data_IF_085088864997
#
_entry.id   IF_085088864997
#
_cell.length_a   1.000
_cell.length_b   1.000
_cell.length_c   1.000
_cell.angle_alpha   90.00
_cell.angle_beta   90.00
_cell.angle_gamma   90.00
#
_symmetry.space_group_name_H-M   'P 1'
#
loop_
_entity.id
_entity.type
_entity.pdbx_description
1 polymer ?
#
# COMPACT_ATOMS: atom_id res chain seq x y z
N UNK A 1 -48.08 28.39 -1.04
CA UNK A 1 -47.16 28.59 -0.58
C UNK A 1 -46.02 28.23 -0.78
N UNK A 2 -45.31 28.21 -1.81
CA UNK A 2 -44.41 27.73 -2.28
C UNK A 2 -43.08 28.19 -1.58
N UNK A 3 -42.24 26.81 -0.55
CA UNK A 3 -41.00 26.62 -0.40
C UNK A 3 -40.13 25.90 -1.18
N UNK A 4 -39.59 26.76 -2.23
CA UNK A 4 -38.24 25.72 -2.74
C UNK A 4 -37.61 26.09 -2.07
N UNK A 5 -37.06 24.89 -1.04
CA UNK A 5 -35.72 24.51 -0.43
C UNK A 5 -34.25 25.29 -1.40
N UNK A 6 -33.65 26.21 -0.63
CA UNK A 6 -32.62 26.54 -1.38
C UNK A 6 -31.56 25.79 -1.51
N UNK A 7 -30.98 25.12 -2.16
CA UNK A 7 -29.88 23.76 -2.17
C UNK A 7 -28.51 24.52 -2.49
N UNK A 8 -28.83 26.32 -2.55
CA UNK A 8 -27.68 26.42 -2.72
C UNK A 8 -26.37 26.79 -1.99
N UNK A 9 -26.35 26.36 -0.80
CA UNK A 9 -25.60 26.14 0.61
C UNK A 9 -24.63 25.20 0.68
N UNK A 10 -24.75 23.47 -0.30
CA UNK A 10 -24.07 22.94 0.14
C UNK A 10 -23.17 22.68 -0.38
N UNK A 11 -22.03 23.47 -1.58
CA UNK A 11 -21.32 23.55 -2.31
C UNK A 11 -20.01 24.73 -1.99
N UNK A 12 -20.71 25.17 -0.98
CA UNK A 12 -19.46 26.19 -0.61
C UNK A 12 -18.09 25.59 -0.05
N UNK A 13 -17.04 24.95 -0.75
CA UNK A 13 -15.69 23.90 -0.44
C UNK A 13 -15.18 25.58 -0.31
N UNK A 14 -14.69 25.37 0.78
CA UNK A 14 -13.65 27.10 0.73
C UNK A 14 -12.69 26.68 0.02
N UNK A 15 -12.16 27.37 -1.07
CA UNK A 15 -11.26 27.53 -2.13
C UNK A 15 -9.91 27.61 -0.87
N UNK A 16 -9.58 27.59 -0.12
CA UNK A 16 -8.03 27.66 0.46
C UNK A 16 -7.07 28.45 -0.41
N UNK A 17 -7.09 29.63 -0.76
CA UNK A 17 -6.41 30.19 -1.13
C UNK A 17 -4.65 29.89 -1.33
N UNK A 18 -4.57 28.96 -1.44
CA UNK A 18 -2.89 28.38 -1.69
C UNK A 18 -3.05 28.14 -3.55
N UNK A 19 -2.93 28.99 -4.16
CA UNK A 19 -2.84 28.47 -5.85
C UNK A 19 -2.05 27.85 -5.99
N UNK A 20 -2.46 26.32 -6.10
CA UNK A 20 -2.06 25.35 -6.82
C UNK A 20 -0.72 25.88 -8.41
N UNK A 21 -1.26 26.71 -9.17
CA UNK A 21 -0.42 27.38 -10.38
C UNK A 21 -0.56 28.68 -9.92
N UNK A 22 1.05 29.74 -9.93
CA UNK A 22 1.13 31.09 -9.94
C UNK A 22 1.92 31.59 -11.60
N UNK A 23 1.90 32.81 -11.68
CA UNK A 23 2.39 33.08 -12.94
C UNK A 23 3.65 32.58 -13.76
N UNK A 24 5.26 32.35 -12.58
CA UNK A 24 6.02 32.02 -12.36
C UNK A 24 6.09 30.31 -12.24
N UNK A 25 4.92 29.62 -12.35
CA UNK A 25 5.19 28.25 -11.82
C UNK A 25 4.10 27.61 -12.85
N UNK A 26 3.88 27.89 -13.82
CA UNK A 26 2.97 27.22 -15.08
C UNK A 26 3.73 25.75 -15.64
N UNK A 27 5.25 26.60 -15.73
CA UNK A 27 6.10 25.27 -16.74
C UNK A 27 5.68 24.21 -15.71
N UNK A 28 6.06 24.27 -14.14
CA UNK A 28 6.40 23.01 -12.90
C UNK A 28 4.93 22.61 -13.10
N UNK A 29 4.18 23.46 -13.02
CA UNK A 29 2.44 23.42 -12.45
C UNK A 29 2.19 22.29 -13.51
N UNK A 30 2.68 22.27 -14.74
CA UNK A 30 1.99 21.66 -16.35
C UNK A 30 2.47 20.07 -16.47
N UNK A 31 4.03 20.48 -16.58
CA UNK A 31 5.08 18.98 -16.00
C UNK A 31 4.50 17.80 -14.57
N UNK A 32 3.89 18.61 -13.43
CA UNK A 32 3.35 17.74 -12.62
C UNK A 32 1.78 17.34 -12.94
N UNK A 33 0.87 17.81 -13.74
CA UNK A 33 -0.31 17.73 -13.65
C UNK A 33 0.06 16.78 -15.44
N UNK A 34 0.81 16.88 -16.41
CA UNK A 34 1.15 15.79 -16.80
C UNK A 34 1.75 14.11 -16.28
N UNK A 35 2.34 14.77 -15.45
CA UNK A 35 3.08 13.14 -14.85
C UNK A 35 2.01 12.39 -14.24
N UNK A 36 1.14 13.18 -13.49
CA UNK A 36 -0.38 12.56 -13.13
C UNK A 36 -1.06 11.87 -14.08
N UNK A 37 -1.32 12.84 -15.28
CA UNK A 37 -2.28 12.29 -16.77
C UNK A 37 -1.52 11.04 -16.52
N UNK A 38 -0.71 11.45 -17.21
CA UNK A 38 0.25 9.72 -17.58
C UNK A 38 0.44 8.73 -16.74
N UNK A 39 0.30 8.79 -15.57
CA UNK A 39 0.45 7.87 -14.12
C UNK A 39 -1.14 7.07 -14.38
N UNK A 40 -2.75 8.17 -15.29
CA UNK A 40 -3.80 7.64 -14.98
C UNK A 40 -4.07 7.19 -16.53
N UNK A 41 -3.37 6.96 -17.18
CA UNK A 41 -2.94 6.71 -18.43
C UNK A 41 -4.02 7.83 -19.64
N UNK A 42 -3.66 8.86 -19.18
CA UNK A 42 -4.06 10.02 -20.01
C UNK A 42 -3.26 10.56 -20.97
N UNK A 43 -3.36 11.11 -22.08
CA UNK A 43 -2.78 11.89 -23.24
C UNK A 43 -2.30 12.71 -22.50
N UNK A 44 -0.76 12.95 -23.31
CA UNK A 44 0.06 14.26 -22.00
C UNK A 44 -0.83 15.71 -23.20
N UNK A 45 -0.78 16.59 -22.06
CA UNK A 45 -1.30 18.25 -22.75
C UNK A 45 -0.46 18.90 -22.55
N UNK A 46 -0.57 19.71 -23.60
CA UNK A 46 0.36 21.14 -23.93
C UNK A 46 -0.02 22.42 -23.88
N UNK A 47 -0.39 22.40 -22.33
CA UNK A 47 -0.81 23.89 -21.74
C UNK A 47 0.09 24.61 -22.15
N UNK A 48 0.75 25.20 -23.15
CA UNK A 48 1.51 26.36 -22.99
C UNK A 48 1.62 26.49 -24.72
N UNK A 49 1.31 25.44 -25.78
CA UNK A 49 1.02 25.92 -26.52
C UNK A 49 -0.31 26.08 -27.30
N UNK A 50 -0.27 27.56 -27.88
CA UNK A 50 -1.68 28.02 -27.85
C UNK A 50 -2.59 27.07 -29.45
N UNK A 51 -2.27 26.34 -30.29
CA UNK A 51 -2.69 25.62 -30.72
C UNK A 51 -4.31 25.12 -30.49
N UNK A 52 -5.34 25.07 -31.68
CA UNK A 52 -6.57 24.75 -31.80
C UNK A 52 -6.16 23.26 -30.90
N UNK A 53 -5.89 22.62 -31.81
CA UNK A 53 -5.72 21.05 -31.47
C UNK A 53 -5.39 20.60 -29.92
N UNK A 54 -4.19 21.14 -29.66
CA UNK A 54 -4.16 21.05 -28.17
C UNK A 54 -4.96 21.77 -27.31
N UNK A 55 -5.41 22.73 -27.11
CA UNK A 55 -6.85 23.27 -26.70
C UNK A 55 -7.87 21.76 -26.61
N UNK A 56 -8.19 21.26 -27.69
CA UNK A 56 -8.84 20.55 -28.29
C UNK A 56 -8.56 19.22 -26.93
N UNK A 57 -7.69 18.54 -26.95
CA UNK A 57 -6.97 17.59 -26.26
C UNK A 57 -7.09 17.97 -24.98
N UNK A 58 -6.70 18.91 -24.48
CA UNK A 58 -6.85 19.78 -23.08
C UNK A 58 -8.32 19.46 -22.36
N UNK A 59 -9.68 20.10 -23.34
CA UNK A 59 -11.08 20.05 -23.25
C UNK A 59 -11.40 19.17 -23.32
N UNK A 60 -11.00 17.82 -24.46
CA UNK A 60 -11.56 16.70 -24.00
C UNK A 60 -11.37 15.49 -22.61
N UNK A 61 -9.96 15.77 -22.51
CA UNK A 61 -9.25 15.56 -21.25
C UNK A 61 -10.22 15.66 -20.30
N UNK A 62 -10.23 17.08 -19.53
CA UNK A 62 -11.22 18.05 -18.48
C UNK A 62 -12.58 17.20 -19.01
N UNK A 63 -13.15 17.17 -20.05
CA UNK A 63 -14.26 15.98 -20.00
C UNK A 63 -14.29 14.84 -19.76
N UNK A 64 -13.54 14.23 -19.65
CA UNK A 64 -13.63 12.40 -19.82
C UNK A 64 -13.20 12.83 -17.81
N UNK A 65 -12.55 13.22 -17.49
CA UNK A 65 -11.95 13.48 -16.04
C UNK A 65 -13.20 13.72 -15.34
N UNK A 66 -13.75 14.95 -16.07
CA UNK A 66 -15.48 15.38 -15.29
C UNK A 66 -16.39 14.11 -15.29
N UNK A 67 -16.48 13.57 -17.02
CA UNK A 67 -17.19 12.52 -16.80
C UNK A 67 -16.91 11.34 -15.85
N UNK A 68 -15.86 10.86 -15.63
CA UNK A 68 -14.71 9.80 -14.93
C UNK A 68 -15.92 10.30 -13.14
N UNK A 69 -15.35 11.38 -12.67
CA UNK A 69 -15.94 12.00 -11.61
C UNK A 69 -16.98 11.87 -11.43
N UNK A 70 -17.96 12.24 -12.10
CA UNK A 70 -19.31 12.10 -11.88
C UNK A 70 -19.61 10.65 -12.12
N UNK A 71 -19.37 9.97 -12.85
CA UNK A 71 -19.68 8.42 -13.00
C UNK A 71 -19.32 7.63 -11.26
N UNK A 72 -17.94 8.49 -10.79
CA UNK A 72 -17.61 7.89 -9.75
C UNK A 72 -18.68 8.09 -8.30
N UNK A 73 -19.12 9.30 -8.11
CA UNK A 73 -19.50 9.85 -7.43
C UNK A 73 -21.51 9.37 -7.54
N UNK A 74 -21.62 8.70 -8.90
CA UNK A 74 -23.21 8.30 -8.96
C UNK A 74 -23.59 7.06 -8.74
N UNK A 75 -22.04 6.04 -8.89
CA UNK A 75 -22.00 4.72 -8.61
C UNK A 75 -21.48 4.25 -7.20
N UNK A 76 -21.27 5.58 -6.47
CA UNK A 76 -20.91 5.62 -5.11
C UNK A 76 -22.50 4.91 -4.07
N UNK A 77 -23.36 5.46 -4.44
CA UNK A 77 -24.43 5.41 -3.38
C UNK A 77 -25.11 3.80 -4.12
N UNK A 78 -25.07 3.37 -4.99
CA UNK A 78 -25.75 2.35 -5.58
C UNK A 78 -24.93 1.25 -5.29
N UNK A 79 -23.54 1.22 -5.43
CA UNK A 79 -22.56 -0.04 -5.05
C UNK A 79 -22.43 -0.36 -3.77
N UNK A 80 -22.51 0.90 -3.04
CA UNK A 80 -22.12 0.59 -1.64
C UNK A 80 -24.30 0.67 -1.05
N UNK A 81 -24.94 0.15 -1.38
CA UNK A 81 -26.41 -0.34 -0.61
C UNK A 81 -26.85 -1.23 -1.45
N UNK A 82 -26.48 -1.74 -2.68
CA UNK A 82 -26.49 -2.85 -3.28
C UNK A 82 -25.16 -4.27 -2.57
N UNK A 83 -24.42 -4.26 -2.30
CA UNK A 83 -23.50 -4.94 -1.81
C UNK A 83 -23.35 -4.93 -0.52
N UNK A 84 -24.04 -4.20 0.65
CA UNK A 84 -23.94 -4.48 1.73
C UNK A 84 -24.96 -5.55 2.15
N UNK A 85 -25.88 -5.79 1.70
CA UNK A 85 -27.20 -6.77 1.70
C UNK A 85 -27.01 -8.31 1.77
N UNK A 86 -26.46 -8.52 0.52
CA UNK A 86 -26.42 -10.21 -0.13
C UNK A 86 -25.26 -10.74 -0.90
N UNK A 87 -24.10 -9.86 -0.30
CA UNK A 87 -22.82 -10.88 -0.81
C UNK A 87 -22.40 -11.76 0.43
N UNK A 88 -22.25 -13.02 0.39
CA UNK A 88 -21.95 -13.72 1.37
C UNK A 88 -20.31 -13.36 1.51
N UNK A 89 -19.58 -13.36 3.24
CA UNK A 89 -18.88 -12.87 4.15
C UNK A 89 -17.44 -13.32 3.24
N UNK A 90 -17.74 -14.21 2.31
CA UNK A 90 -16.27 -14.50 1.64
C UNK A 90 -15.81 -14.10 0.73
N UNK A 91 -16.78 -13.49 -0.16
CA UNK A 91 -16.49 -12.88 -1.40
C UNK A 91 -16.12 -11.36 -1.25
N UNK A 92 -16.37 -10.47 0.07
CA UNK A 92 -16.20 -8.87 0.38
C UNK A 92 -14.66 -9.51 1.12
N UNK A 93 -14.90 -11.17 1.89
CA UNK A 93 -13.22 -10.85 2.50
C UNK A 93 -12.19 -10.91 1.00
N UNK A 94 -12.54 -12.05 0.22
CA UNK A 94 -11.85 -11.74 -1.04
C UNK A 94 -11.59 -10.80 -1.85
N UNK A 95 -11.87 -10.02 -2.23
CA UNK A 95 -12.40 -8.63 -2.62
C UNK A 95 -11.18 -7.25 -1.64
N UNK A 96 -11.85 -7.27 -0.30
CA UNK A 96 -10.78 -6.95 0.56
C UNK A 96 -9.00 -7.13 0.53
N UNK A 97 -9.34 -8.43 0.55
CA UNK A 97 -7.74 -8.92 0.22
C UNK A 97 -7.53 -8.73 -0.78
N UNK A 98 -7.56 -8.56 -1.94
CA UNK A 98 -7.40 -8.51 -3.45
C UNK A 98 -7.08 -6.61 -3.73
N UNK A 99 -7.64 -5.83 -3.09
CA UNK A 99 -7.47 -4.34 -2.87
C UNK A 99 -6.23 -4.18 -2.15
N UNK A 100 -6.22 -4.79 -0.95
CA UNK A 100 -4.96 -4.62 -0.24
C UNK A 100 -3.76 -5.42 -0.38
N UNK A 101 -3.83 -6.55 -1.61
CA UNK A 101 -2.76 -7.02 -2.14
C UNK A 101 -2.35 -6.01 -3.06
N UNK A 102 -3.29 -5.70 -3.96
CA UNK A 102 -2.85 -4.63 -4.78
C UNK A 102 -2.29 -3.56 -4.59
N UNK A 103 -2.67 -2.41 -3.42
CA UNK A 103 -2.05 -1.27 -2.80
C UNK A 103 -0.28 -2.04 -1.75
N UNK A 104 -0.34 -2.85 -1.68
CA UNK A 104 0.86 -3.16 -1.19
C UNK A 104 1.73 -3.77 -2.70
N UNK A 105 1.23 -4.55 -3.40
CA UNK A 105 2.17 -4.16 -4.58
C UNK A 105 2.39 -3.09 -4.92
N UNK A 106 1.91 -2.37 -5.41
CA UNK A 106 1.89 -1.08 -5.75
C UNK A 106 3.02 -0.30 -5.03
N UNK A 107 2.88 0.05 -3.91
CA UNK A 107 4.30 0.88 -3.05
C UNK A 107 5.00 -0.23 -2.95
N UNK A 108 5.49 -1.32 -2.58
CA UNK A 108 6.37 -2.25 -2.74
C UNK A 108 7.33 -1.48 -4.90
N UNK A 109 6.28 -2.01 -5.56
CA UNK A 109 7.27 -1.56 -6.89
C UNK A 109 7.44 0.05 -6.90
N UNK A 110 6.62 0.73 -6.55
CA UNK A 110 7.04 2.21 -5.97
C UNK A 110 8.52 2.43 -5.26
N UNK A 111 8.56 1.80 -4.24
CA UNK A 111 9.24 1.97 -3.61
C UNK A 111 11.03 1.32 -4.11
N UNK A 112 10.77 0.00 -5.10
CA UNK A 112 11.70 -0.84 -5.75
C UNK A 112 12.33 0.16 -6.92
N UNK A 113 11.24 0.59 -7.48
CA UNK A 113 11.71 1.50 -8.90
C UNK A 113 12.78 3.23 -8.00
N UNK A 114 12.60 3.73 -7.13
CA UNK A 114 13.24 4.62 -6.43
C UNK A 114 14.27 4.45 -6.08
N UNK A 115 14.91 3.16 -4.95
CA UNK A 115 15.97 2.56 -5.06
C UNK A 115 16.95 2.27 -6.02
N UNK A 116 15.96 1.98 -7.48
CA UNK A 116 16.97 1.54 -8.62
C UNK A 116 17.47 2.99 -9.10
N UNK A 117 16.53 3.90 -9.37
CA UNK A 117 16.99 5.08 -9.94
C UNK A 117 17.71 5.43 -8.78
N UNK A 118 18.03 6.16 -7.68
CA UNK A 118 18.93 6.08 -6.98
C UNK A 118 20.26 5.58 -6.91
N UNK A 119 20.39 4.00 -6.97
CA UNK A 119 21.40 3.31 -7.72
C UNK A 119 21.91 3.79 -8.48
N UNK A 120 21.18 3.49 -9.78
CA UNK A 120 21.37 3.99 -10.98
C UNK A 120 22.51 5.48 -11.12
N UNK A 121 21.73 6.46 -10.65
CA UNK A 121 22.07 7.85 -10.68
C UNK A 121 24.07 7.64 -9.42
N UNK A 122 23.91 6.91 -8.85
CA UNK A 122 25.13 6.81 -8.15
C UNK A 122 26.25 6.21 -9.03
N UNK A 123 25.92 4.98 -9.63
CA UNK A 123 26.85 4.03 -10.49
C UNK A 123 26.67 5.02 -11.78
N UNK A 124 26.09 5.84 -12.16
CA UNK A 124 26.51 7.26 -13.57
C UNK A 124 27.54 7.76 -12.55
N UNK A 125 27.38 8.93 -11.46
CA UNK A 125 28.80 9.66 -10.60
C UNK A 125 29.96 8.82 -10.64
N UNK A 126 30.01 7.43 -10.31
CA UNK A 126 30.73 6.50 -10.41
C UNK A 126 31.30 6.33 -11.60
N UNK A 127 30.97 6.23 -12.88
CA UNK A 127 31.42 5.64 -13.47
C UNK A 127 31.81 7.21 -14.57
N UNK A 128 31.22 8.09 -14.22
CA UNK A 128 31.97 9.68 -14.77
C UNK A 128 33.16 10.12 -13.85
N UNK A 129 33.47 9.68 -12.78
CA UNK A 129 34.75 9.63 -11.73
C UNK A 129 36.00 8.91 -12.28
N UNK A 130 35.70 7.31 -12.69
CA UNK A 130 36.09 6.24 -13.35
C UNK A 130 36.20 6.91 -14.55
N UNK A 131 36.00 7.65 -15.45
CA UNK A 131 35.85 8.07 -17.33
C UNK A 131 36.96 9.46 -16.61
N UNK A 132 37.03 10.17 -15.42
CA UNK A 132 37.53 11.13 -15.43
C UNK A 132 38.77 10.90 -15.33
N UNK A 133 39.03 9.63 -14.37
CA UNK A 133 40.64 9.20 -13.79
C UNK A 133 41.05 8.47 -14.95
N UNK A 134 40.66 7.87 -15.86
CA UNK A 134 41.05 7.19 -17.04
C UNK A 134 41.52 8.06 -18.34
N UNK A 135 41.10 9.25 -18.14
CA UNK A 135 41.76 10.18 -19.23
C UNK A 135 42.21 10.89 -18.74
N UNK A 136 42.40 11.31 -17.32
CA UNK A 136 43.35 12.32 -16.85
C UNK A 136 44.95 11.02 -16.78
N UNK A 137 45.07 9.62 -16.44
CA UNK A 137 46.12 9.09 -16.71
C UNK A 137 46.31 9.15 -18.52
N UNK A 138 45.41 8.53 -19.68
CA UNK A 138 45.79 8.32 -20.78
C UNK A 138 46.24 10.43 -20.81
N UNK A 139 45.96 11.13 -20.87
CA UNK A 139 46.69 12.65 -20.81
C UNK A 139 48.13 12.79 -20.25
N UNK A 140 48.21 12.14 -18.98
CA UNK A 140 49.48 12.17 -18.37
C UNK A 140 50.67 11.38 -18.87
N UNK A 141 49.86 10.31 -19.46
CA UNK A 141 50.80 9.39 -19.60
C UNK A 141 51.21 9.72 -21.44
N UNK A 142 52.27 10.25 -21.84
CA UNK A 142 52.98 10.55 -23.32
C UNK A 142 53.25 9.19 -23.12
N UNK A 143 53.08 7.64 -23.99
CA UNK A 143 53.33 6.73 -24.41
C UNK A 143 54.84 6.89 -24.74
N UNK A 144 55.71 6.83 -23.36
CA UNK A 144 56.75 6.63 -23.59
C UNK A 144 57.26 5.04 -23.30
N UNK A 145 57.39 4.38 -24.36
CA UNK A 145 58.04 2.73 -24.24
C UNK A 145 59.68 2.75 -22.92
N UNK A 146 59.03 2.32 -21.80
CA UNK A 146 59.55 1.89 -20.84
C UNK A 146 60.18 0.44 -20.96
N UNK A 147 61.71 0.63 -21.04
CA UNK A 147 61.98 -0.78 -21.35
C UNK A 147 62.38 -1.32 -19.39
N UNK A 148 61.96 -2.71 -20.16
CA UNK A 148 61.51 -3.57 -18.61
C UNK A 148 62.72 -4.33 -18.72
N UNK A 149 63.52 -3.39 -17.50
CA UNK A 149 64.75 -3.44 -16.99
C UNK A 149 66.10 -2.96 -17.53
N UNK A 150 66.62 -1.86 -16.60
CA UNK A 150 67.93 -1.20 -16.49
C UNK A 150 68.11 -1.83 -15.38
N UNK A 151 69.46 -2.25 -15.87
CA UNK A 151 70.72 -2.74 -15.46
C UNK A 151 71.16 -2.10 -14.16
N UNK A 152 71.64 -2.41 -13.07
CA UNK A 152 71.79 -2.13 -11.71
C UNK A 152 72.82 -0.79 -12.20
N UNK A 153 72.78 0.39 -11.88
CA UNK A 153 73.85 0.89 -11.62
C UNK A 153 73.82 1.12 -10.25
N UNK A 154 75.36 0.95 -9.72
CA UNK A 154 76.28 1.04 -8.58
C UNK A 154 76.35 2.47 -8.26
N UNK A 155 75.74 3.17 -7.10
CA UNK A 155 75.94 4.67 -6.69
C UNK A 155 75.27 4.60 -5.14
N UNK A 156 76.18 4.48 -4.27
CA UNK A 156 76.02 4.72 -2.91
C UNK A 156 75.43 6.54 -2.45
N UNK A 157 74.41 6.33 -2.37
CA UNK A 157 73.53 7.89 -1.92
C UNK A 157 71.91 7.06 -1.43
N UNK A 158 71.63 7.35 -0.14
CA UNK A 158 70.33 7.24 0.11
C UNK A 158 69.00 7.93 -0.67
N UNK A 159 68.68 6.99 -1.52
CA UNK A 159 67.47 6.99 -1.91
C UNK A 159 66.43 7.46 -1.82
N UNK A 160 65.69 8.30 -2.28
CA UNK A 160 64.98 9.31 -1.80
C UNK A 160 62.93 8.59 -2.31
N UNK A 161 63.25 7.34 -2.76
CA UNK A 161 62.59 6.25 -2.03
C UNK A 161 61.61 5.37 -0.84
N UNK A 162 62.83 5.41 0.31
CA UNK A 162 62.48 5.63 0.97
C UNK A 162 61.16 6.40 1.62
N UNK A 163 60.98 7.55 1.48
CA UNK A 163 60.56 8.69 2.30
C UNK A 163 59.08 8.00 1.45
N UNK A 164 59.08 7.83 0.65
CA UNK A 164 58.03 7.86 -0.24
C UNK A 164 57.46 6.54 0.32
N UNK A 165 57.92 5.29 0.93
CA UNK A 165 57.33 4.09 1.26
C UNK A 165 56.60 4.39 2.97
N UNK A 166 57.47 5.05 3.40
CA UNK A 166 56.95 5.75 4.73
C UNK A 166 55.42 6.52 4.49
N UNK A 167 55.38 7.81 3.35
CA UNK A 167 54.19 8.09 3.61
C UNK A 167 53.56 7.44 2.79
N UNK A 168 53.39 6.41 1.62
CA UNK A 168 52.59 4.89 1.81
C UNK A 168 52.11 4.39 2.64
N UNK A 169 52.76 4.03 4.05
CA UNK A 169 52.54 3.17 5.36
C UNK A 169 51.72 4.24 6.12
N UNK A 170 52.10 5.42 5.64
CA UNK A 170 51.11 6.38 7.04
C UNK A 170 49.78 6.39 6.46
N UNK A 171 50.06 6.66 5.24
CA UNK A 171 48.52 6.80 4.22
C UNK A 171 47.50 5.88 4.44
N UNK A 172 48.20 4.31 4.20
CA UNK A 172 47.64 3.20 4.56
C UNK A 172 46.72 3.29 6.03
N UNK A 173 47.70 3.56 7.18
CA UNK A 173 47.24 3.53 8.69
C UNK A 173 46.13 4.55 8.76
N UNK A 174 46.44 5.73 8.09
CA UNK A 174 44.76 6.89 8.08
C UNK A 174 44.04 6.52 7.75
N UNK A 175 43.98 5.93 6.30
CA UNK A 175 43.07 5.01 5.57
C UNK A 175 42.32 3.83 6.75
N UNK A 176 43.15 3.08 7.02
CA UNK A 176 42.27 2.09 8.12
C UNK A 176 41.74 2.96 9.30
N UNK A 177 42.25 4.01 9.71
CA UNK A 177 41.51 4.24 10.67
C UNK A 177 39.83 5.27 10.50
N UNK A 178 40.37 5.77 8.91
CA UNK A 178 39.24 6.39 8.16
C UNK A 178 37.73 5.47 8.16
N UNK A 179 38.37 4.05 7.65
CA UNK A 179 38.04 3.31 7.23
C UNK A 179 36.78 2.48 8.73
N UNK A 180 38.14 2.36 9.66
CA UNK A 180 37.12 2.09 10.96
C UNK A 180 36.33 3.15 11.52
N UNK A 181 36.20 4.49 11.33
CA UNK A 181 35.70 5.17 12.03
C UNK A 181 34.34 5.42 10.78
N UNK A 182 34.89 5.37 9.68
CA UNK A 182 33.39 5.67 8.56
C UNK A 182 32.66 4.37 9.25
N UNK A 183 32.74 2.93 9.78
CA UNK A 183 32.47 1.64 10.16
C UNK A 183 31.50 1.67 11.40
N UNK A 184 32.19 2.29 12.26
CA UNK A 184 31.81 2.85 13.30
C UNK A 184 30.48 3.84 13.74
N UNK A 185 30.24 4.68 12.44
CA UNK A 185 29.58 5.89 12.27
C UNK A 185 28.47 4.91 11.70
N UNK A 186 27.99 4.13 10.49
CA UNK A 186 27.69 2.98 10.09
C UNK A 186 26.62 2.46 11.12
N UNK A 187 27.71 1.56 11.90
CA UNK A 187 26.88 0.94 12.91
C UNK A 187 26.04 1.52 13.78
N UNK A 188 26.40 2.70 14.23
CA UNK A 188 26.08 3.70 15.47
C UNK A 188 24.46 4.25 14.74
N UNK A 189 24.44 4.53 12.90
CA UNK A 189 23.58 4.80 12.37
C UNK A 189 22.20 3.26 12.80
N UNK A 190 23.07 2.40 12.40
CA UNK A 190 21.79 0.95 12.43
C UNK A 190 21.40 1.32 14.01
N UNK A 191 22.23 1.08 14.85
CA UNK A 191 21.77 0.92 15.78
C UNK A 191 20.62 2.08 16.13
N UNK A 192 20.76 3.24 16.23
CA UNK A 192 19.72 4.56 16.45
C UNK A 192 19.18 4.19 15.39
N UNK A 193 18.78 3.26 14.01
CA UNK A 193 17.41 2.97 13.37
C UNK A 193 16.68 2.00 14.33
N UNK A 194 17.40 0.94 14.95
CA UNK A 194 17.11 0.14 15.42
C UNK A 194 16.14 0.51 16.43
N UNK A 195 17.21 1.07 17.30
CA UNK A 195 16.11 1.57 18.09
C UNK A 195 14.82 2.57 18.48
N UNK A 196 14.75 3.49 16.95
CA UNK A 196 13.72 4.05 16.89
C UNK A 196 12.67 3.35 16.26
N UNK A 197 13.40 2.07 15.78
CA UNK A 197 11.67 1.40 15.61
C UNK A 197 11.23 0.18 16.47
N UNK A 198 11.83 -0.06 17.66
CA UNK A 198 11.51 -0.81 18.53
C UNK A 198 10.51 0.42 19.56
N UNK A 199 11.45 1.57 19.75
CA UNK A 199 10.22 2.59 20.21
C UNK A 199 8.79 2.71 19.37
N UNK A 200 8.98 3.10 18.36
CA UNK A 200 7.53 3.18 17.57
C UNK A 200 6.98 1.95 17.74
N UNK A 201 7.32 0.79 17.54
CA UNK A 201 6.51 -0.50 17.53
C UNK A 201 5.82 -0.81 19.34
N UNK A 202 6.38 -0.61 20.11
CA UNK A 202 6.15 -0.33 21.56
C UNK A 202 5.38 0.89 21.44
N UNK A 203 5.03 1.50 21.31
CA UNK A 203 4.52 3.02 21.14
C UNK A 203 3.20 2.57 20.79
N UNK A 204 2.87 2.35 19.45
CA UNK A 204 2.08 1.64 18.50
C UNK A 204 1.41 0.61 19.74
N UNK A 205 1.83 -0.80 19.86
CA UNK A 205 1.54 -1.55 20.73
C UNK A 205 0.82 -0.94 22.08
N UNK A 206 1.18 -0.09 23.11
CA UNK A 206 0.68 0.45 23.46
C UNK A 206 -0.64 1.47 23.20
N UNK A 207 -0.89 2.44 22.26
CA UNK A 207 -2.07 3.20 21.49
C UNK A 207 -2.65 2.42 20.98
N UNK A 208 -2.76 1.58 20.39
CA UNK A 208 -3.35 0.14 19.26
C UNK A 208 -4.16 -0.23 20.75
N UNK A 209 -3.34 -0.51 22.06
CA UNK A 209 -4.68 -1.61 22.83
C UNK A 209 -5.11 -0.18 23.81
N UNK A 210 -5.02 0.69 24.04
CA UNK A 210 -6.18 1.93 24.42
C UNK A 210 -7.10 2.04 23.68
N UNK A 211 -6.72 2.21 22.33
CA UNK A 211 -8.44 2.36 21.30
C UNK A 211 -9.13 1.27 21.47
N UNK A 212 -8.81 0.18 22.04
CA UNK A 212 -10.22 -1.30 22.54
C UNK A 212 -10.59 -0.85 23.67
N UNK A 213 -10.08 -0.38 24.57
CA UNK A 213 -10.83 0.14 25.68
C UNK A 213 -11.59 1.34 25.65
N UNK A 214 -11.47 2.14 24.48
CA UNK A 214 -11.94 3.57 24.64
C UNK A 214 -13.84 3.14 23.94
N UNK A 215 -14.44 2.71 24.40
CA UNK A 215 -15.94 2.26 24.13
C UNK A 215 -16.14 3.01 25.53
N UNK A 216 -17.17 3.83 25.60
CA UNK A 216 -17.64 4.83 26.26
C UNK A 216 -18.49 4.14 27.52
N UNK A 217 -17.72 3.94 28.74
CA UNK A 217 -18.13 3.44 30.22
C UNK A 217 -18.23 5.14 31.09
N UNK A 218 -18.92 5.59 31.11
CA UNK A 218 -19.60 6.85 31.80
C UNK A 218 -18.98 6.36 33.40
N UNK A 219 -18.06 6.24 34.41
CA UNK A 219 -17.88 7.00 35.76
C UNK A 219 -16.47 7.30 36.10
N UNK A 220 -16.97 8.55 36.59
CA UNK A 220 -16.23 9.38 37.56
C UNK A 220 -14.94 8.52 38.74
N UNK A 221 -14.24 9.13 38.65
CA UNK A 221 -13.30 9.73 39.50
C UNK A 221 -11.57 9.59 39.02
N UNK A 222 -11.15 10.66 39.50
CA UNK A 222 -9.72 10.77 39.05
C UNK A 222 -8.49 10.75 39.55
N UNK A 223 -7.44 10.33 38.93
CA UNK A 223 -6.45 9.98 39.20
C UNK A 223 -5.10 10.80 38.48
N UNK A 224 -4.71 11.85 38.46
CA UNK A 224 -3.45 12.22 37.48
C UNK A 224 -2.66 11.87 37.32
N UNK A 225 -2.77 10.78 36.07
CA UNK A 225 -1.16 10.07 36.02
C UNK A 225 -0.69 11.03 34.32
N UNK A 226 0.12 11.99 35.07
CA UNK A 226 0.65 12.92 33.24
C UNK A 226 0.46 12.13 32.25
N UNK A 227 -0.35 12.96 31.34
CA UNK A 227 -0.86 13.53 30.32
C UNK A 227 0.67 13.40 29.24
N UNK A 228 0.74 12.14 28.32
CA UNK A 228 1.78 12.14 27.52
C UNK A 228 1.56 13.12 26.26
N UNK A 229 2.23 13.67 26.24
CA UNK A 229 2.44 15.45 25.66
C UNK A 229 1.70 14.88 24.23
N UNK A 230 0.78 15.19 23.38
CA UNK A 230 0.54 14.91 22.18
C UNK A 230 1.68 15.30 21.29
N UNK A 231 2.95 14.55 20.92
CA UNK A 231 3.98 15.41 20.12
C UNK A 231 3.85 14.22 18.59
N UNK A 232 3.37 15.24 17.74
CA UNK A 232 3.65 14.26 16.73
C UNK A 232 4.63 13.19 16.55
N UNK A 233 4.92 11.71 16.56
CA UNK A 233 5.54 10.37 15.81
C UNK A 233 7.18 11.30 15.53
N UNK A 234 6.63 11.81 15.04
CA UNK A 234 7.65 12.34 14.11
C UNK A 234 8.64 13.15 14.98
N UNK A 235 8.57 14.29 15.70
CA UNK A 235 9.24 15.06 16.87
C UNK A 235 9.94 13.67 17.91
N UNK A 236 8.91 12.83 18.01
CA UNK A 236 9.24 12.14 19.19
C UNK A 236 10.69 11.00 18.00
N UNK A 237 10.80 10.67 17.36
CA UNK A 237 11.82 10.09 16.88
C UNK A 237 12.81 10.76 16.30
N UNK A 238 12.80 12.41 16.42
CA UNK A 238 14.11 13.24 15.67
C UNK A 238 14.77 13.20 17.14
N UNK A 239 14.66 12.57 18.18
CA UNK A 239 15.58 12.72 19.27
C UNK A 239 16.51 11.69 19.49
N UNK A 240 16.25 10.56 18.56
CA UNK A 240 17.27 9.49 18.13
C UNK A 240 18.19 10.10 17.37
N UNK A 241 17.94 11.43 16.10
CA UNK A 241 19.16 11.59 15.49
C UNK A 241 20.40 12.53 16.60
N UNK A 242 19.85 12.98 17.58
CA UNK A 242 20.27 13.92 18.41
C UNK A 242 21.68 13.12 19.28
N UNK A 243 22.95 13.84 19.56
CA UNK A 243 24.12 13.67 19.74
C UNK A 243 23.74 13.64 21.67
N UNK A 244 24.17 11.92 21.32
CA UNK A 244 24.00 10.35 22.55
C UNK A 244 24.67 11.58 23.90
N UNK A 245 24.99 12.62 24.18
CA UNK A 245 25.32 12.77 25.12
C UNK A 245 24.37 13.27 26.02
N UNK A 246 23.55 14.47 25.09
CA UNK A 246 21.98 15.04 25.27
C UNK A 246 21.29 14.26 25.82
N UNK A 247 20.52 13.31 24.75
CA UNK A 247 19.29 12.36 25.33
C UNK A 247 19.76 11.19 25.27
N UNK A 248 20.73 10.32 25.91
CA UNK A 248 21.06 9.19 25.50
C UNK A 248 20.43 8.29 27.29
N UNK A 249 20.93 9.00 28.14
CA UNK A 249 19.97 8.82 29.61
C UNK A 249 18.43 8.81 29.56
N UNK A 250 18.36 9.62 28.97
CA UNK A 250 16.58 10.11 28.96
C UNK A 250 15.79 8.98 28.02
N UNK A 251 16.51 8.66 26.79
CA UNK A 251 16.03 7.81 26.09
C UNK A 251 16.04 6.36 26.72
N UNK A 252 16.92 6.09 27.08
CA UNK A 252 17.24 5.22 28.38
C UNK A 252 15.82 4.78 29.39
N UNK A 253 15.95 6.14 30.19
CA UNK A 253 14.72 5.96 31.15
C UNK A 253 13.27 5.72 30.27
N UNK A 254 12.92 6.52 29.30
CA UNK A 254 11.60 6.84 28.27
C UNK A 254 11.24 5.36 28.24
N UNK A 255 12.27 4.56 27.39
CA UNK A 255 12.10 3.37 26.76
C UNK A 255 11.62 2.21 28.04
N UNK A 256 12.62 2.30 29.28
CA UNK A 256 12.31 2.02 30.38
C UNK A 256 11.13 1.49 30.85
N UNK A 257 10.39 2.74 31.17
CA UNK A 257 8.95 3.71 31.39
C UNK A 257 8.33 2.71 30.36
N UNK A 258 8.31 2.82 28.89
CA UNK A 258 7.32 2.26 28.07
C UNK A 258 6.91 0.57 28.11
N UNK A 259 8.40 0.16 28.24
CA UNK A 259 8.57 -1.41 28.37
C UNK A 259 7.43 -1.70 30.30
N UNK A 260 8.12 -0.89 30.84
CA UNK A 260 7.22 -1.81 32.31
C UNK A 260 5.35 -0.81 31.92
N UNK A 261 5.31 0.03 31.46
CA UNK A 261 3.88 -0.22 30.76
C UNK A 261 3.49 -1.36 30.01
N UNK A 262 4.44 -1.65 29.28
CA UNK A 262 3.67 -2.48 28.47
C UNK A 262 3.72 -3.97 29.33
N UNK A 263 4.56 -4.13 30.00
CA UNK A 263 4.65 -5.34 31.08
C UNK A 263 3.44 -5.72 32.11
N UNK A 264 3.38 -4.64 32.62
CA UNK A 264 1.91 -4.19 33.69
C UNK A 264 0.64 -4.63 32.75
N UNK A 265 0.60 -3.89 31.34
CA UNK A 265 -0.28 -4.19 30.75
C UNK A 265 -0.53 -5.16 30.67
N UNK A 266 0.74 -6.30 29.78
CA UNK A 266 0.36 -7.80 29.91
C UNK A 266 0.35 -8.49 30.35
N UNK A 267 0.74 -8.22 32.12
CA UNK A 267 0.15 -8.78 33.39
C UNK A 267 -0.70 -8.63 33.82
N UNK A 268 -1.39 -7.74 33.36
CA UNK A 268 -2.80 -7.35 33.92
C UNK A 268 -4.13 -7.89 33.20
N UNK A 269 -4.01 -8.59 31.85
CA UNK A 269 -4.25 -8.81 30.83
C UNK A 269 -4.96 -10.20 31.61
N UNK A 270 -6.49 -10.46 31.86
CA UNK A 270 -6.84 -12.17 32.76
C UNK A 270 -6.31 -12.78 31.35
N UNK A 271 -5.31 -13.78 32.42
CA UNK A 271 -4.74 -14.80 31.48
C UNK A 271 -5.84 -15.76 31.26
N UNK A 272 -6.32 -15.34 28.91
CA UNK A 272 -7.25 -15.91 28.05
C UNK A 272 -8.07 -16.13 29.20
N UNK A 273 -9.56 -15.95 29.16
CA UNK A 273 -10.72 -16.73 28.95
C UNK A 273 -10.78 -17.99 30.01
N UNK A 274 -11.38 -18.03 30.89
CA UNK A 274 -11.13 -19.40 31.86
C UNK A 274 -11.22 -20.76 30.62
N UNK A 275 -10.81 -21.55 31.32
CA UNK A 275 -11.22 -23.08 30.16
C UNK A 275 -11.97 -23.50 29.62
N UNK A 276 -12.92 -23.11 30.96
CA UNK A 276 -14.57 -23.41 31.41
C UNK A 276 -15.33 -22.74 30.30
N UNK A 277 -15.01 -21.43 29.78
CA UNK A 277 -15.91 -20.10 28.96
C UNK A 277 -15.37 -20.60 27.58
N UNK A 278 -13.97 -20.88 27.55
CA UNK A 278 -13.29 -21.25 26.34
C UNK A 278 -14.25 -22.76 25.67
N UNK A 279 -14.35 -24.11 26.47
CA UNK A 279 -14.89 -25.41 26.38
C UNK A 279 -16.66 -24.66 26.25
N UNK A 280 -16.90 -23.46 26.65
CA UNK A 280 -18.94 -23.50 26.52
C UNK A 280 -18.46 -22.50 25.23
N UNK A 281 -18.17 -21.97 24.66
CA UNK A 281 -17.64 -21.53 23.77
C UNK A 281 -17.52 -22.08 22.52
N UNK A 282 -16.28 -23.08 22.49
CA UNK A 282 -16.32 -24.29 21.58
C UNK A 282 -18.12 -25.32 21.79
N UNK A 283 -18.07 -25.46 22.46
CA UNK A 283 -19.52 -26.32 22.76
C UNK A 283 -20.63 -25.87 21.82
N UNK A 284 -21.05 -24.45 21.69
CA UNK A 284 -22.12 -23.36 21.56
C UNK A 284 -21.63 -23.59 20.15
N UNK A 285 -20.29 -23.28 19.38
CA UNK A 285 -19.94 -23.57 17.93
C UNK A 285 -20.56 -25.02 17.37
N UNK A 286 -19.85 -25.83 17.81
CA UNK A 286 -20.39 -27.19 17.84
C UNK A 286 -21.66 -27.52 17.67
N UNK A 287 -22.64 -27.14 18.43
CA UNK A 287 -24.42 -26.65 18.35
C UNK A 287 -24.59 -26.21 17.08
N UNK A 288 -24.04 -24.67 16.93
CA UNK A 288 -24.38 -24.05 15.82
C UNK A 288 -24.17 -24.82 14.34
N UNK A 289 -22.48 -24.99 13.99
CA UNK A 289 -22.42 -26.14 13.31
C UNK A 289 -23.13 -27.23 12.80
N UNK A 290 -24.01 -28.07 13.54
CA UNK A 290 -24.68 -29.05 13.18
C UNK A 290 -26.49 -28.44 13.32
N UNK A 291 -26.67 -27.10 13.63
CA UNK A 291 -27.91 -26.63 13.09
C UNK A 291 -27.57 -26.18 11.37
N UNK A 292 -26.35 -25.54 11.24
CA UNK A 292 -26.20 -25.12 10.25
C UNK A 292 -26.34 -26.37 8.87
N UNK A 293 -25.75 -27.38 9.29
CA UNK A 293 -25.48 -28.29 8.65
C UNK A 293 -27.32 -29.64 8.08
N UNK A 294 -27.79 -28.82 9.01
CA UNK A 294 -29.46 -29.65 9.03
C UNK A 294 -29.99 -28.72 8.55
N UNK A 295 -30.01 -27.33 8.50
CA UNK A 295 -30.76 -26.32 7.23
C UNK A 295 -29.96 -26.30 5.91
N UNK A 296 -28.93 -26.50 6.05
CA UNK A 296 -28.33 -27.15 4.58
C UNK A 296 -29.21 -28.31 4.15
N UNK A 297 -29.30 -29.18 4.91
CA UNK A 297 -30.26 -30.70 4.21
C UNK A 297 -31.15 -29.89 3.93
N UNK A 298 -32.15 -29.24 4.74
CA UNK A 298 -33.31 -28.78 4.79
C UNK A 298 -33.82 -27.76 3.04
N UNK A 299 -32.69 -27.06 3.12
CA UNK A 299 -32.64 -26.24 1.38
C UNK A 299 -32.21 -27.13 0.49
N UNK A 300 -31.77 -28.32 0.41
CA UNK A 300 -31.25 -29.41 -0.57
C UNK A 300 -32.96 -29.98 -1.09
N UNK A 301 -33.36 -30.71 0.42
CA UNK A 301 -34.37 -31.14 0.12
C UNK A 301 -35.58 -30.38 -0.42
N UNK A 302 -35.74 -28.76 -0.01
CA UNK A 302 -36.60 -28.03 -0.91
C UNK A 302 -36.31 -27.62 -2.22
N UNK A 303 -35.22 -27.81 -2.81
CA UNK A 303 -34.46 -27.79 -4.33
C UNK A 303 -35.11 -28.61 -4.56
N UNK A 304 -34.55 -29.75 -4.10
CA UNK A 304 -35.03 -31.02 -4.82
C UNK A 304 -37.03 -31.16 -5.36
N UNK A 305 -37.65 -30.59 -4.56
CA UNK A 305 -38.75 -30.25 -4.85
C UNK A 305 -39.61 -29.70 -5.10
N UNK A 306 -38.59 -28.38 -5.37
CA UNK A 306 -38.96 -27.12 -6.80
C UNK A 306 -38.95 -27.58 -7.63
N UNK A 307 -37.14 -28.39 -8.08
CA UNK A 307 -37.17 -29.05 -9.04
C UNK A 307 -38.41 -30.23 -9.79
N UNK A 308 -38.40 -30.80 -8.91
CA UNK A 308 -39.56 -32.04 -9.06
C UNK A 308 -41.13 -30.98 -9.41
N UNK A 309 -41.20 -30.07 -9.06
CA UNK A 309 -42.73 -29.25 -9.75
C UNK A 309 -42.36 -28.58 -11.10
N UNK A 310 -41.10 -28.13 -10.94
CA UNK A 310 -41.19 -27.22 -11.63
C UNK A 310 -40.88 -28.11 -13.01
N UNK A 311 -40.50 -29.07 -13.28
CA UNK A 311 -40.55 -30.44 -14.13
C UNK A 311 -41.87 -30.51 -14.44
N UNK A 312 -42.72 -30.35 -13.71
CA UNK A 312 -44.08 -31.35 -13.90
C UNK A 312 -45.01 -30.27 -14.35
N UNK A 313 -44.25 -28.49 -14.04
CA UNK A 313 -45.19 -27.37 -14.55
C UNK A 313 -44.87 -27.29 -16.28
N UNK A 314 -43.44 -27.86 -16.29
CA UNK A 314 -43.13 -27.50 -17.81
C UNK A 314 -43.75 -28.86 -18.64
N UNK A 315 -43.98 -29.85 -18.50
CA UNK A 315 -44.46 -31.13 -19.18
C UNK A 315 -46.08 -30.53 -18.78
N UNK A 316 -46.81 -29.99 -18.02
CA UNK A 316 -48.07 -29.40 -18.27
C UNK A 316 -48.22 -28.23 -18.99
N UNK A 317 -47.40 -27.35 -19.50
CA UNK A 317 -47.36 -26.34 -20.33
C UNK A 317 -47.27 -26.75 -21.81
N UNK A 318 -46.00 -27.92 -22.13
CA UNK A 318 -46.02 -28.48 -23.32
C UNK A 318 -47.57 -29.56 -23.50
N UNK A 319 -47.86 -29.94 -22.57
CA UNK A 319 -49.85 -30.38 -22.73
C UNK A 319 -50.92 -29.35 -23.07
N UNK A 320 -50.27 -28.34 -22.36
CA UNK A 320 -51.50 -27.11 -23.24
C UNK A 320 -50.72 -26.43 -24.17
N UNK A 321 -49.56 -26.47 -24.19
CA UNK A 321 -48.95 -25.82 -25.76
C UNK A 321 -49.70 -26.97 -27.09
N UNK A 322 -49.36 -28.33 -27.03
CA UNK A 322 -50.31 -29.19 -27.71
C UNK A 322 -51.33 -28.84 -28.06
N UNK A 323 -52.47 -28.86 -27.03
CA UNK A 323 -53.87 -28.53 -26.95
C UNK A 323 -54.18 -27.11 -27.54
N UNK A 324 -53.37 -25.82 -27.58
CA UNK A 324 -53.16 -24.99 -27.69
C UNK A 324 -52.80 -24.52 -29.52
N UNK A 325 -52.06 -25.15 -30.35
CA UNK A 325 -51.16 -25.26 -31.46
C UNK A 325 -52.37 -26.17 -32.02
N UNK A 326 -53.31 -26.90 -31.66
CA UNK A 326 -54.82 -27.55 -32.54
C UNK A 326 -54.43 -28.77 -33.20
N UNK A 327 -52.92 -29.37 -32.76
CA UNK A 327 -52.62 -31.06 -33.09
C UNK A 327 -53.18 -32.04 -32.17
N UNK A 328 -53.89 -31.65 -30.88
CA UNK A 328 -54.31 -32.56 -29.99
C UNK A 328 -55.34 -33.78 -30.78
N UNK A 329 -56.30 -33.67 -31.51
CA UNK A 329 -56.75 -34.43 -32.41
C UNK A 329 -56.08 -34.96 -33.44
N UNK A 330 -55.09 -34.32 -33.81
CA UNK A 330 -54.53 -35.01 -35.30
C UNK A 330 -54.47 -36.39 -35.31
N UNK A 331 -53.75 -37.30 -34.26
CA UNK A 331 -53.51 -38.55 -33.84
C UNK A 331 -54.97 -39.52 -33.68
N UNK A 332 -56.18 -38.69 -33.57
CA UNK A 332 -57.33 -39.78 -33.54
C UNK A 332 -57.73 -39.92 -34.88
N UNK A 333 -57.19 -38.40 -35.81
CA UNK A 333 -57.76 -38.58 -36.97
C UNK A 333 -57.56 -40.04 -38.40
N UNK A 334 -55.75 -39.81 -37.72
CA UNK A 334 -55.59 -40.76 -38.72
C UNK A 334 -55.77 -42.57 -39.01
N UNK A 335 -56.42 -42.32 -37.36
CA UNK A 335 -56.74 -44.12 -37.07
C UNK A 335 -58.06 -44.82 -37.83
N UNK A 336 -59.20 -43.48 -37.27
CA UNK A 336 -59.99 -43.38 -37.94
C UNK A 336 -60.26 -43.19 -39.83
N UNK A 337 -59.34 -42.90 -40.40
CA UNK A 337 -59.53 -42.83 -41.63
C UNK A 337 -59.00 -44.29 -42.25
N UNK A 338 -57.96 -44.64 -41.54
CA UNK A 338 -57.70 -45.64 -41.99
C UNK A 338 -58.85 -47.47 -42.00
N UNK A 339 -59.51 -47.48 -41.62
CA UNK A 339 -60.60 -48.28 -40.98
C UNK A 339 -61.83 -47.97 -42.06
N UNK A 340 -61.93 -46.90 -42.79
CA UNK A 340 -63.39 -47.07 -43.55
C UNK A 340 -62.85 -46.99 -45.14
N UNK A 341 -61.56 -47.74 -45.31
CA UNK A 341 -60.82 -47.61 -46.99
C UNK A 341 -60.87 -49.58 -46.86
N UNK A 342 -61.41 -50.35 -46.27
CA UNK A 342 -61.19 -52.02 -46.13
C UNK A 342 -62.60 -52.33 -46.80
#
# INVERSE_FOLDING_TARGET
MDERDDLSGLFNIPVSSEHFCTPGSIASAADYINHQLASQGYPELRFLNNDVNDVSKIINCISTLLQQRQNDVEKKPEELDTLTTNMPVKRKFCLLAHIVAQRLTKQYVFFVAHELRKREQDNGKLKERMQKILNDKYKGSNISLTLINPAPKSSTLPTKSGISQDEEMYHEVLQGYEEREREILAENQSLRQSLTNLYREIDILLRGQVATFSAPFPSESGNNLGSLPYAPILAEVARFQMPFNMTGEHIEEDLKGLLDMLKKEWNSRPAMVSVEEMQGREQEIMEKDEEIDKQRKEIEDLLAQLDEKKFVSEEQDKVIDHFLSGNFFQGASEEVQLNMSG
#
